data_IF_168984067172
#
_entry.id   IF_168984067172
#
_cell.length_a   1.000
_cell.length_b   1.000
_cell.length_c   1.000
_cell.angle_alpha   90.00
_cell.angle_beta   90.00
_cell.angle_gamma   90.00
#
_symmetry.space_group_name_H-M   'P 1'
#
loop_
_entity.id
_entity.type
_entity.pdbx_description
1 polymer ?
#
# COMPACT_ATOMS: atom_id res chain seq x y z
N UNK A 1 24.81 -23.71 8.77
CA UNK A 1 23.62 -23.73 7.71
C UNK A 1 23.28 -21.93 7.60
N UNK A 2 24.33 -21.35 7.14
CA UNK A 2 24.41 -19.93 6.40
C UNK A 2 22.81 -19.71 5.90
N UNK A 3 21.93 -18.59 5.88
CA UNK A 3 21.30 -18.21 5.40
C UNK A 3 22.28 -16.89 4.61
N UNK A 4 22.40 -16.99 3.35
CA UNK A 4 22.56 -16.14 2.72
C UNK A 4 21.64 -15.27 2.18
N UNK A 5 21.21 -14.53 2.68
CA UNK A 5 20.14 -13.40 2.10
C UNK A 5 20.95 -12.17 1.48
N UNK A 6 21.66 -12.28 1.00
CA UNK A 6 22.58 -10.80 0.65
C UNK A 6 22.18 -10.48 -0.68
N UNK A 7 21.57 -11.13 -1.43
CA UNK A 7 21.23 -10.89 -3.29
C UNK A 7 19.53 -10.40 -3.48
N UNK A 8 18.70 -10.18 -2.68
CA UNK A 8 17.44 -9.79 -2.53
C UNK A 8 17.44 -8.36 -3.63
N UNK A 9 17.70 -7.27 -3.40
CA UNK A 9 17.84 -5.88 -3.55
C UNK A 9 18.07 -5.71 -4.78
N UNK A 10 19.12 -6.54 -5.52
CA UNK A 10 19.29 -6.29 -6.66
C UNK A 10 18.55 -7.38 -7.89
N UNK A 11 17.61 -8.56 -7.42
CA UNK A 11 17.35 -9.31 -8.11
C UNK A 11 15.63 -9.05 -8.32
N UNK A 12 14.76 -9.11 -9.55
CA UNK A 12 13.66 -8.87 -9.96
C UNK A 12 12.54 -9.62 -8.56
N UNK A 13 13.10 -9.64 -7.80
CA UNK A 13 12.19 -9.85 -6.51
C UNK A 13 11.65 -8.67 -5.53
N UNK A 14 12.82 -7.80 -5.62
CA UNK A 14 12.53 -6.34 -5.04
C UNK A 14 11.39 -5.51 -5.88
N UNK A 15 11.50 -5.82 -6.93
CA UNK A 15 10.11 -5.29 -7.36
C UNK A 15 9.31 -5.60 -7.49
N UNK A 16 8.75 -7.56 -7.34
CA UNK A 16 7.75 -8.35 -6.50
C UNK A 16 7.06 -7.77 -5.21
N UNK A 17 8.27 -8.03 -4.61
CA UNK A 17 7.80 -7.52 -3.12
C UNK A 17 7.17 -5.92 -3.18
N UNK A 18 7.58 -5.44 -3.43
CA UNK A 18 7.06 -3.71 -3.58
C UNK A 18 5.81 -3.78 -3.88
N UNK A 19 5.51 -4.13 -5.42
CA UNK A 19 4.18 -4.71 -6.11
C UNK A 19 3.27 -5.36 -5.36
N UNK A 20 3.54 -6.41 -4.47
CA UNK A 20 3.21 -7.66 -3.53
C UNK A 20 2.57 -6.58 -2.15
N UNK A 21 3.33 -5.94 -1.76
CA UNK A 21 3.18 -4.96 -0.34
C UNK A 21 1.85 -4.01 -0.96
N UNK A 22 2.11 -3.13 -2.24
CA UNK A 22 1.24 -2.18 -2.74
C UNK A 22 0.16 -2.45 -3.14
N UNK A 23 -0.22 -3.45 -3.92
CA UNK A 23 -1.38 -3.84 -4.42
C UNK A 23 -2.44 -5.53 -3.40
N UNK A 24 -1.63 -5.88 -2.28
CA UNK A 24 -1.71 -6.88 -2.10
C UNK A 24 -2.32 -6.55 -0.42
N UNK A 25 -1.69 -5.74 0.32
CA UNK A 25 -0.98 -5.46 1.73
C UNK A 25 -1.67 -4.27 2.17
N UNK A 26 -1.06 -3.49 0.90
CA UNK A 26 -1.62 -1.73 1.12
C UNK A 26 -3.12 -1.70 0.57
N UNK A 27 -3.61 -2.56 -0.60
CA UNK A 27 -4.68 -3.04 -1.76
C UNK A 27 -4.72 -1.88 -2.63
N UNK A 28 -3.29 -0.73 -2.43
CA UNK A 28 -3.73 0.42 -3.57
C UNK A 28 -3.47 0.34 -4.92
N UNK A 29 -4.38 -0.13 -5.62
CA UNK A 29 -4.10 -0.24 -7.22
C UNK A 29 -5.13 0.63 -8.27
N UNK A 30 -4.43 1.17 -9.23
CA UNK A 30 -5.31 1.64 -10.08
C UNK A 30 -5.67 0.66 -11.38
N UNK A 31 -7.00 0.60 -11.28
CA UNK A 31 -7.53 -0.46 -12.78
C UNK A 31 -8.73 0.93 -13.37
N UNK A 32 -8.60 0.68 -14.63
CA UNK A 32 -9.34 1.30 -15.76
C UNK A 32 -9.35 3.20 -14.88
N UNK A 33 -8.06 3.45 -15.03
CA UNK A 33 -7.92 4.67 -14.18
C UNK A 33 -8.49 5.17 -13.36
N UNK A 34 -8.78 4.42 -12.17
CA UNK A 34 -9.70 4.28 -11.39
C UNK A 34 -8.83 3.98 -10.14
N UNK A 35 -8.78 4.98 -9.00
CA UNK A 35 -7.60 4.28 -8.17
C UNK A 35 -8.84 3.38 -6.82
N UNK A 36 -8.33 2.38 -7.22
CA UNK A 36 -8.95 1.27 -6.18
C UNK A 36 -7.99 0.71 -4.64
N UNK A 37 -9.00 1.53 -3.76
CA UNK A 37 -8.26 1.17 -2.35
C UNK A 37 -9.21 0.31 -1.58
N UNK A 38 -8.44 -1.33 -1.11
CA UNK A 38 -8.85 -2.35 -0.24
C UNK A 38 -7.76 -2.75 0.37
N UNK A 39 -7.59 -2.12 1.54
CA UNK A 39 -6.38 -2.26 2.46
C UNK A 39 -6.70 -3.06 3.46
N UNK A 40 -5.92 -4.12 3.20
CA UNK A 40 -5.90 -5.68 4.22
C UNK A 40 -5.17 -5.73 4.90
N UNK A 41 -4.72 -4.09 5.90
CA UNK A 41 -4.12 -4.19 6.84
C UNK A 41 -4.02 -5.00 8.10
N UNK A 42 -3.08 -5.90 8.61
CA UNK A 42 -2.99 -5.94 10.05
C UNK A 42 -3.25 -5.67 10.64
N UNK A 43 -3.88 -6.20 11.86
CA UNK A 43 -4.60 -5.61 13.00
C UNK A 43 -4.24 -4.47 13.91
N UNK A 44 -2.73 -4.67 13.82
CA UNK A 44 -1.74 -4.21 14.28
C UNK A 44 -1.42 -2.35 14.39
N UNK A 45 -1.59 -2.54 12.63
CA UNK A 45 -1.62 -1.09 11.65
C UNK A 45 -2.90 0.01 11.94
N UNK A 46 -2.56 0.74 12.47
CA UNK A 46 -3.33 2.19 12.61
C UNK A 46 -4.05 2.68 11.32
N UNK A 47 -2.66 2.45 10.20
CA UNK A 47 -2.91 3.14 9.26
C UNK A 47 -1.72 3.47 8.52
N UNK A 48 -1.40 3.78 6.97
CA UNK A 48 -0.68 4.03 6.15
C UNK A 48 -0.70 5.30 5.66
N UNK A 49 0.64 6.32 4.71
CA UNK A 49 0.71 6.98 3.87
C UNK A 49 1.21 6.11 3.11
N UNK A 50 0.69 6.59 1.44
CA UNK A 50 1.88 6.38 0.34
C UNK A 50 1.57 7.33 -0.72
N UNK A 51 2.39 7.68 -1.38
CA UNK A 51 2.13 8.90 -2.36
C UNK A 51 2.53 8.14 -3.65
N UNK A 52 1.88 8.46 -4.45
CA UNK A 52 1.57 8.21 -6.10
C UNK A 52 1.58 8.61 -6.96
N UNK A 53 2.25 8.56 -8.29
CA UNK A 53 1.35 9.23 -9.50
C UNK A 53 0.71 8.57 -9.84
N UNK A 54 -0.36 9.01 -10.29
CA UNK A 54 -1.90 8.13 -11.04
C UNK A 54 -2.09 9.32 -11.84
N UNK A 55 -2.37 8.94 -13.36
CA UNK A 55 -2.30 9.81 -14.66
C UNK A 55 -1.98 11.21 -14.41
N UNK A 56 -0.39 11.05 -13.97
CA UNK A 56 0.56 12.01 -14.08
C UNK A 56 0.42 13.44 -12.70
N UNK A 57 -0.56 12.81 -11.93
CA UNK A 57 -0.75 13.84 -10.43
C UNK A 57 -0.38 12.98 -9.44
N UNK A 58 0.64 14.07 -8.79
CA UNK A 58 0.88 13.41 -7.41
C UNK A 58 -0.01 13.19 -6.17
N UNK A 59 -0.57 11.93 -5.85
CA UNK A 59 -1.59 11.69 -4.97
C UNK A 59 -1.10 11.10 -3.85
N UNK A 60 -0.79 11.69 -2.43
CA UNK A 60 -0.68 11.86 -1.10
C UNK A 60 -2.19 10.63 -1.04
N UNK A 61 -1.65 9.35 -0.39
CA UNK A 61 -3.42 8.68 0.13
C UNK A 61 -3.12 8.45 1.50
N UNK A 62 -3.78 8.77 2.19
CA UNK A 62 -3.61 8.41 3.36
C UNK A 62 -4.71 7.31 3.96
N UNK A 63 -4.52 6.13 4.29
CA UNK A 63 -5.33 5.25 5.18
C UNK A 63 -5.08 5.14 6.06
N UNK A 64 -6.40 5.51 7.39
CA UNK A 64 -6.45 5.42 8.27
C UNK A 64 -7.66 4.63 9.14
N UNK A 65 -7.04 3.69 9.86
CA UNK A 65 -8.00 2.57 10.47
C UNK A 65 -9.13 3.37 11.30
N UNK A 66 -10.34 3.14 11.00
CA UNK A 66 -11.48 3.84 12.20
C UNK A 66 -11.30 3.42 13.07
N UNK A 67 -10.50 4.03 14.47
CA UNK A 67 -10.87 4.12 15.82
C UNK A 67 -12.62 3.56 16.28
N UNK A 68 -12.70 2.43 15.94
CA UNK A 68 -13.95 1.58 16.64
C UNK A 68 -14.55 0.27 16.19
N UNK A 69 -14.59 -0.54 17.23
CA UNK A 69 -14.94 -2.31 17.24
C UNK A 69 -15.81 -2.87 15.92
N UNK A 70 -15.77 -1.92 14.89
CA UNK A 70 -16.20 -2.89 13.85
C UNK A 70 -14.59 -3.01 12.67
N UNK A 71 -14.67 -3.65 12.99
CA UNK A 71 -13.00 -4.38 11.76
C UNK A 71 -14.02 -3.96 10.41
N UNK A 72 -13.18 -3.32 9.90
CA UNK A 72 -13.56 -3.23 8.65
C UNK A 72 -13.98 -1.42 7.82
N UNK A 73 -13.56 -0.74 8.57
CA UNK A 73 -13.82 0.67 7.87
C UNK A 73 -12.45 1.65 8.06
N UNK A 74 -11.94 1.57 6.69
CA UNK A 74 -10.83 2.64 6.83
C UNK A 74 -10.92 3.89 6.13
N UNK A 75 -10.62 5.02 6.80
CA UNK A 75 -10.74 5.99 6.40
C UNK A 75 -9.69 6.81 5.18
N UNK A 76 -9.55 6.91 4.44
CA UNK A 76 -9.30 7.12 3.13
C UNK A 76 -9.63 8.40 2.73
N UNK A 77 -8.02 9.40 2.79
CA UNK A 77 -7.75 10.73 2.59
C UNK A 77 -6.83 11.35 1.38
N UNK A 78 -7.51 11.24 -0.19
CA UNK A 78 -6.51 11.84 -0.86
C UNK A 78 -6.15 12.84 -1.71
N UNK A 79 -4.81 13.86 -1.18
CA UNK A 79 -4.63 14.84 -1.14
C UNK A 79 -3.71 14.89 -2.79
N UNK A 80 -4.12 15.66 -3.54
CA UNK A 80 -3.21 16.53 -4.35
C UNK A 80 -1.99 17.17 -4.27
N UNK A 81 -1.25 16.58 -4.15
CA UNK A 81 0.67 17.85 -4.19
C UNK A 81 1.23 18.05 -5.28
#
# INVERSE_FOLDING_TARGET
NEGQGAWTWYSGSSGWLYKAVVERLLGVRVEYGKLVIDPKLPASWNGFQIERIVKGKRLAISVKKAAGRSAGKYNVTIKEV
#
